data_IF_522814596777
#
_entry.id   IF_522814596777
#
_cell.length_a   1.000
_cell.length_b   1.000
_cell.length_c   1.000
_cell.angle_alpha   90.00
_cell.angle_beta   90.00
_cell.angle_gamma   90.00
#
_symmetry.space_group_name_H-M   'P 1'
#
loop_
_entity.id
_entity.type
_entity.pdbx_description
1 polymer ?
#
# COMPACT_ATOMS: atom_id res chain seq x y z
N UNK A 1 12.71 46.14 -60.11
CA UNK A 1 13.76 45.97 -59.60
C UNK A 1 13.51 45.48 -57.94
N UNK A 2 12.38 43.77 -58.28
CA UNK A 2 12.79 42.72 -57.43
C UNK A 2 13.73 43.40 -55.80
N UNK A 3 12.97 42.93 -54.79
CA UNK A 3 11.98 41.54 -54.72
C UNK A 3 12.39 41.65 -53.32
N UNK A 4 11.79 40.70 -52.49
CA UNK A 4 11.60 39.85 -51.07
C UNK A 4 10.56 41.26 -50.35
N UNK A 5 9.46 40.25 -50.85
CA UNK A 5 8.62 40.02 -49.41
C UNK A 5 9.47 38.58 -48.96
N UNK A 6 9.57 38.81 -46.67
CA UNK A 6 9.52 37.51 -46.28
C UNK A 6 7.91 37.48 -45.69
N UNK A 7 7.60 36.50 -46.01
CA UNK A 7 6.08 35.34 -46.08
C UNK A 7 6.98 34.50 -44.72
N UNK A 8 7.14 35.08 -43.73
CA UNK A 8 6.92 34.12 -42.61
C UNK A 8 5.53 33.26 -42.68
N UNK A 9 6.36 31.89 -43.32
CA UNK A 9 5.41 31.31 -42.95
C UNK A 9 5.21 30.75 -41.40
N UNK A 10 3.82 30.96 -41.21
CA UNK A 10 3.73 30.32 -39.80
C UNK A 10 3.35 29.15 -39.86
N UNK A 11 4.62 28.18 -39.01
CA UNK A 11 4.60 27.05 -39.38
C UNK A 11 3.39 26.04 -38.57
N UNK A 12 2.33 24.77 -39.51
CA UNK A 12 1.54 24.99 -39.63
C UNK A 12 1.69 24.04 -37.55
N UNK A 13 1.17 24.54 -36.82
CA UNK A 13 0.75 23.64 -35.33
C UNK A 13 -0.58 22.60 -35.85
N UNK A 14 -0.07 21.41 -36.07
CA UNK A 14 -0.68 20.36 -36.24
C UNK A 14 -1.49 20.58 -35.22
N UNK A 15 -3.18 20.61 -35.32
CA UNK A 15 -4.12 20.32 -34.52
C UNK A 15 -4.22 19.47 -33.77
N UNK A 16 -3.76 18.53 -33.09
CA UNK A 16 -3.93 17.92 -31.64
C UNK A 16 -5.47 17.37 -32.24
N UNK A 17 -5.26 16.14 -32.43
CA UNK A 17 -6.85 15.30 -32.87
C UNK A 17 -7.58 15.22 -31.35
N UNK A 18 -8.58 14.51 -31.14
CA UNK A 18 -9.20 14.53 -29.95
C UNK A 18 -8.68 13.00 -29.23
N UNK A 19 -7.86 11.81 -30.23
CA UNK A 19 -7.39 10.64 -29.64
C UNK A 19 -6.03 11.15 -29.32
N UNK A 20 -5.40 11.66 -29.90
CA UNK A 20 -3.86 12.37 -29.63
C UNK A 20 -3.77 12.97 -28.72
N UNK A 21 -5.01 13.65 -28.12
CA UNK A 21 -4.97 14.16 -26.73
C UNK A 21 -5.19 13.50 -25.70
N UNK A 22 -5.78 12.20 -25.97
CA UNK A 22 -6.21 11.31 -24.98
C UNK A 22 -4.99 10.28 -24.65
N UNK A 23 -4.46 9.70 -25.81
CA UNK A 23 -3.15 9.53 -26.16
C UNK A 23 -2.04 10.22 -24.76
N UNK A 24 -1.90 11.32 -25.17
CA UNK A 24 -1.05 12.04 -24.76
C UNK A 24 -1.66 12.40 -22.84
N UNK A 25 -2.92 12.30 -22.98
CA UNK A 25 -3.34 12.22 -21.46
C UNK A 25 -2.83 11.35 -20.72
N UNK A 26 -3.48 9.75 -21.43
CA UNK A 26 -2.96 8.40 -20.86
C UNK A 26 -1.49 8.10 -20.71
N UNK A 27 -0.70 8.49 -21.34
CA UNK A 27 1.24 8.42 -21.53
C UNK A 27 1.37 9.07 -20.16
N UNK A 28 0.83 10.47 -19.66
CA UNK A 28 1.00 11.23 -18.87
C UNK A 28 0.30 10.75 -17.30
N UNK A 29 -0.67 10.22 -17.66
CA UNK A 29 -1.35 9.41 -16.03
C UNK A 29 -0.61 7.89 -15.98
N UNK A 30 -0.22 7.25 -16.95
CA UNK A 30 0.54 5.95 -17.18
C UNK A 30 1.35 6.38 -16.40
N UNK A 31 2.83 7.58 -16.68
CA UNK A 31 3.58 7.66 -15.89
C UNK A 31 4.00 8.31 -14.36
N UNK A 32 2.73 9.18 -13.97
CA UNK A 32 2.57 9.37 -13.33
C UNK A 32 1.95 7.49 -11.69
N UNK A 33 1.16 7.55 -12.44
CA UNK A 33 1.00 6.07 -12.22
C UNK A 33 1.98 5.36 -11.73
N UNK A 34 2.84 5.09 -12.44
CA UNK A 34 4.27 4.27 -12.49
C UNK A 34 5.03 4.54 -11.60
N UNK A 35 5.14 5.68 -11.47
CA UNK A 35 6.18 6.03 -10.27
C UNK A 35 5.48 6.40 -8.81
N UNK A 36 4.01 6.65 -8.93
CA UNK A 36 3.51 5.61 -7.27
C UNK A 36 3.31 4.70 -7.00
N UNK A 37 3.08 3.87 -8.30
CA UNK A 37 2.88 2.43 -7.78
C UNK A 37 4.64 1.91 -7.62
N UNK A 38 5.52 1.78 -7.99
CA UNK A 38 6.92 2.62 -7.26
C UNK A 38 6.95 2.46 -6.36
N UNK A 39 6.48 3.60 -5.48
CA UNK A 39 6.84 4.44 -4.54
C UNK A 39 5.83 2.94 -3.42
N UNK A 40 4.92 3.05 -3.64
CA UNK A 40 3.80 2.26 -2.60
C UNK A 40 4.69 0.92 -2.46
N UNK A 41 5.27 -0.12 -3.78
CA UNK A 41 6.09 -1.28 -3.91
C UNK A 41 7.48 -0.70 -2.80
N UNK A 42 7.96 -0.15 -3.39
CA UNK A 42 9.25 -0.32 -2.28
C UNK A 42 9.16 0.55 -0.82
N UNK A 43 8.32 1.53 -0.37
CA UNK A 43 8.54 2.08 0.70
C UNK A 43 7.42 1.99 1.37
N UNK A 44 6.59 1.80 0.52
CA UNK A 44 5.12 1.90 1.28
C UNK A 44 4.56 0.51 2.22
N UNK A 45 5.22 -0.56 1.35
CA UNK A 45 4.38 -1.89 1.52
C UNK A 45 5.52 -2.67 0.82
N UNK A 46 6.49 -3.30 1.85
CA UNK A 46 7.65 -3.74 1.52
C UNK A 46 7.65 -5.18 1.40
N UNK A 47 7.73 -6.23 0.28
CA UNK A 47 8.10 -7.46 0.49
C UNK A 47 6.61 -7.90 0.02
N UNK A 48 6.50 -8.90 0.86
CA UNK A 48 4.81 -9.73 1.03
C UNK A 48 3.89 -8.85 1.70
N UNK A 49 4.61 -8.22 2.47
CA UNK A 49 3.47 -7.30 2.81
C UNK A 49 2.33 -6.24 1.98
N UNK A 50 3.11 -6.20 0.88
CA UNK A 50 2.38 -5.72 -0.39
C UNK A 50 1.00 -6.03 -0.71
N UNK A 51 1.24 -7.46 -0.63
CA UNK A 51 -0.17 -8.78 -1.49
C UNK A 51 -0.90 -8.57 0.08
N UNK A 52 -0.48 -9.22 1.50
CA UNK A 52 -1.00 -9.33 2.41
C UNK A 52 -2.10 -7.74 2.94
N UNK A 53 -1.35 -6.82 3.15
CA UNK A 53 -1.81 -5.93 3.75
C UNK A 53 -2.74 -4.46 3.04
N UNK A 54 -3.02 -4.88 1.85
CA UNK A 54 -4.36 -4.04 1.07
C UNK A 54 -3.45 -3.37 -0.13
N UNK A 55 -2.32 -3.86 -0.76
CA UNK A 55 -1.66 -2.83 -1.15
C UNK A 55 -2.16 -2.70 -2.93
N UNK A 56 -2.55 -3.80 -3.08
CA UNK A 56 -3.63 -3.97 -4.28
C UNK A 56 -4.81 -3.17 -4.25
N UNK A 57 -5.78 -3.08 -3.41
CA UNK A 57 -6.99 -2.31 -3.01
C UNK A 57 -6.49 -0.64 -3.21
N UNK A 58 -5.05 -0.18 -2.62
CA UNK A 58 -5.34 1.10 -2.73
C UNK A 58 -4.60 1.26 -4.37
N UNK A 59 -3.77 0.50 -4.62
CA UNK A 59 -3.34 0.68 -5.97
C UNK A 59 -4.58 0.94 -7.03
N UNK A 60 -4.89 -0.21 -7.44
CA UNK A 60 -6.39 -0.54 -7.87
C UNK A 60 -7.26 0.96 -7.93
N UNK A 61 -7.55 1.83 -6.83
CA UNK A 61 -8.17 3.23 -6.92
C UNK A 61 -7.69 4.04 -7.45
N UNK A 62 -6.14 4.23 -7.18
CA UNK A 62 -5.72 5.29 -7.77
C UNK A 62 -5.26 5.02 -9.63
N UNK A 63 -5.28 3.89 -9.80
CA UNK A 63 -4.88 3.25 -11.52
C UNK A 63 -6.76 3.43 -12.11
N UNK A 64 -7.71 3.59 -11.36
CA UNK A 64 -8.98 3.96 -12.22
C UNK A 64 -9.21 4.89 -12.10
N UNK A 65 -8.68 5.49 -11.36
CA UNK A 65 -8.98 7.41 -11.51
C UNK A 65 -8.27 7.72 -12.55
N UNK A 66 -6.84 7.20 -12.78
CA UNK A 66 -5.96 8.00 -13.58
C UNK A 66 -5.62 7.69 -14.45
N UNK A 67 -6.06 6.33 -14.96
CA UNK A 67 -5.80 5.41 -16.01
C UNK A 67 -7.12 5.14 -16.80
N UNK A 68 -7.81 5.84 -16.17
CA UNK A 68 -9.41 5.68 -17.04
C UNK A 68 -10.27 6.95 -16.70
N UNK A 69 -10.64 7.18 -15.79
CA UNK A 69 -11.53 8.42 -15.61
C UNK A 69 -10.97 9.85 -16.42
N UNK A 70 -9.79 10.10 -16.07
CA UNK A 70 -8.90 10.72 -16.23
C UNK A 70 -8.92 10.88 -18.24
N UNK A 71 -8.72 9.99 -18.73
CA UNK A 71 -8.66 9.78 -20.20
C UNK A 71 -10.34 9.74 -20.65
N UNK A 72 -10.84 9.53 -20.24
CA UNK A 72 -12.44 9.42 -20.84
C UNK A 72 -12.68 11.07 -20.46
N UNK A 73 -12.75 11.64 -19.83
CA UNK A 73 -13.23 13.04 -19.33
C UNK A 73 -12.62 13.76 -20.46
N UNK A 74 -11.13 13.56 -20.50
CA UNK A 74 -10.61 14.34 -21.82
C UNK A 74 -11.24 13.62 -23.11
N UNK A 75 -11.50 12.39 -23.03
CA UNK A 75 -12.10 12.10 -24.56
C UNK A 75 -13.72 12.92 -25.00
N UNK A 76 -14.20 12.67 -23.61
CA UNK A 76 -15.32 13.85 -23.54
C UNK A 76 -15.49 15.45 -24.07
N UNK A 77 -14.51 16.09 -23.48
CA UNK A 77 -14.48 17.50 -23.04
C UNK A 77 -13.75 17.83 -24.88
N UNK A 78 -12.56 17.19 -24.82
CA UNK A 78 -11.81 17.59 -25.52
C UNK A 78 -12.37 17.92 -27.13
N UNK A 79 -12.51 19.44 -27.48
CA UNK A 79 -13.32 19.48 -28.94
C UNK A 79 -12.45 20.58 -29.53
N UNK A 80 -11.64 20.40 -30.55
CA UNK A 80 -10.50 20.87 -31.41
C UNK A 80 -11.40 22.32 -32.18
N UNK A 81 -12.45 22.07 -32.17
CA UNK A 81 -13.06 23.13 -32.36
C UNK A 81 -13.58 24.47 -31.51
N UNK A 82 -13.48 24.08 -30.26
CA UNK A 82 -13.79 25.08 -29.47
C UNK A 82 -12.53 26.03 -29.44
N UNK A 83 -12.82 27.57 -28.72
CA UNK A 83 -11.87 28.41 -28.71
C UNK A 83 -10.64 28.01 -27.54
N UNK A 84 -9.52 28.61 -28.17
CA UNK A 84 -8.49 28.07 -27.45
C UNK A 84 -8.42 27.82 -25.63
N UNK A 85 -9.36 28.92 -25.24
CA UNK A 85 -9.30 29.52 -24.05
C UNK A 85 -10.13 28.65 -23.11
N UNK A 86 -11.61 28.01 -23.81
CA UNK A 86 -12.22 27.30 -22.99
C UNK A 86 -11.80 26.27 -22.95
N UNK A 87 -11.26 25.60 -23.99
CA UNK A 87 -10.48 23.83 -24.16
C UNK A 87 -9.37 24.16 -23.30
N UNK A 88 -8.82 24.87 -22.63
CA UNK A 88 -7.66 25.21 -21.89
C UNK A 88 -8.58 25.35 -20.14
N UNK A 89 -9.22 26.23 -20.55
CA UNK A 89 -10.06 25.70 -18.71
C UNK A 89 -10.47 24.39 -18.64
N UNK A 90 -11.45 24.35 -19.31
CA UNK A 90 -12.00 22.71 -19.71
C UNK A 90 -11.23 21.81 -19.22
N UNK A 91 -9.94 21.17 -19.75
CA UNK A 91 -8.78 20.63 -19.87
C UNK A 91 -8.08 20.74 -18.12
N UNK A 92 -7.87 22.05 -17.58
CA UNK A 92 -7.57 22.51 -16.37
C UNK A 92 -8.18 22.09 -15.37
N UNK A 93 -10.02 22.44 -15.46
CA UNK A 93 -10.61 21.64 -14.10
C UNK A 93 -10.47 20.22 -14.53
N UNK A 94 -10.37 19.28 -15.55
CA UNK A 94 -10.15 18.06 -15.26
C UNK A 94 -8.70 17.70 -14.63
N UNK A 95 -7.45 18.16 -14.88
CA UNK A 95 -6.13 18.24 -14.06
C UNK A 95 -6.46 18.05 -12.84
N UNK A 96 -7.28 19.36 -12.74
CA UNK A 96 -7.56 19.79 -10.90
C UNK A 96 -8.06 18.81 -10.24
N UNK A 97 -9.41 18.31 -10.79
CA UNK A 97 -10.06 16.94 -10.16
C UNK A 97 -9.29 15.54 -9.59
N UNK A 98 -8.46 15.51 -11.59
CA UNK A 98 -7.66 14.18 -11.41
C UNK A 98 -6.55 14.26 -10.02
N UNK A 99 -5.83 15.60 -9.80
CA UNK A 99 -5.12 16.02 -8.79
C UNK A 99 -5.53 15.56 -7.29
N UNK A 100 -6.86 16.01 -7.40
CA UNK A 100 -7.68 15.90 -5.72
C UNK A 100 -7.81 14.88 -6.04
N UNK A 101 -8.09 13.93 -6.67
CA UNK A 101 -8.64 12.52 -6.27
C UNK A 101 -7.49 11.84 -6.26
N UNK A 102 -5.90 11.99 -6.99
CA UNK A 102 -4.93 11.61 -6.74
C UNK A 102 -3.95 11.49 -5.33
N UNK A 103 -4.26 12.88 -4.95
CA UNK A 103 -4.36 13.20 -3.42
C UNK A 103 -4.63 12.25 -2.42
N UNK A 104 -6.44 12.30 -2.80
CA UNK A 104 -7.47 11.54 -1.75
C UNK A 104 -7.03 9.84 -1.60
N UNK A 105 -6.51 9.39 -3.26
CA UNK A 105 -6.06 8.18 -3.14
C UNK A 105 -4.80 8.04 -2.51
N UNK A 106 -3.50 8.45 -2.54
CA UNK A 106 -2.28 8.64 -1.84
C UNK A 106 -2.83 8.53 -0.65
N UNK A 107 -3.66 9.59 -0.25
CA UNK A 107 -4.08 9.54 1.40
C UNK A 107 -4.71 8.17 2.12
N UNK A 108 -5.63 8.21 1.19
CA UNK A 108 -6.24 6.86 1.52
C UNK A 108 -5.26 5.11 1.69
N UNK A 109 -4.58 5.37 0.30
CA UNK A 109 -3.01 4.55 0.91
C UNK A 109 -1.72 4.27 1.80
N UNK A 110 -1.80 5.69 2.00
CA UNK A 110 -1.04 6.00 3.06
C UNK A 110 -1.77 5.83 5.10
N UNK A 111 -2.94 5.81 4.89
CA UNK A 111 -3.83 5.13 6.34
C UNK A 111 -3.26 3.74 6.17
N UNK A 112 -3.71 3.04 5.12
CA UNK A 112 -3.76 1.17 4.88
C UNK A 112 -2.19 0.99 4.97
N UNK A 113 -1.36 1.74 5.03
CA UNK A 113 0.23 1.08 5.20
C UNK A 113 0.20 0.10 5.98
N UNK A 114 1.46 -0.96 6.31
CA UNK A 114 1.63 -1.61 7.32
C UNK A 114 2.38 -1.02 8.51
N UNK A 115 2.03 -0.49 9.25
CA UNK A 115 2.90 0.13 10.46
C UNK A 115 3.77 -0.59 11.81
N UNK A 116 2.93 -1.88 11.80
CA UNK A 116 3.40 -2.70 12.95
C UNK A 116 3.23 -4.21 12.29
N UNK A 117 4.50 -4.97 12.74
CA UNK A 117 3.95 -6.76 12.30
C UNK A 117 4.19 -7.20 13.61
N UNK A 118 3.36 -7.68 14.31
CA UNK A 118 2.98 -8.14 15.37
C UNK A 118 3.19 -9.61 15.79
N UNK A 119 4.38 -10.70 15.94
CA UNK A 119 4.06 -12.31 16.42
C UNK A 119 3.42 -12.81 17.58
N UNK A 120 2.42 -12.90 17.64
CA UNK A 120 1.62 -13.77 18.51
C UNK A 120 1.29 -15.34 18.63
N UNK A 121 2.44 -15.66 19.76
CA UNK A 121 2.38 -17.28 19.26
C UNK A 121 2.50 -18.23 17.88
N UNK A 122 1.72 -18.35 17.13
CA UNK A 122 2.20 -18.93 15.87
C UNK A 122 1.55 -17.59 14.39
N UNK A 123 1.38 -16.74 14.74
CA UNK A 123 0.64 -15.71 14.03
C UNK A 123 1.23 -14.32 13.58
N UNK A 124 1.57 -14.03 12.67
CA UNK A 124 2.32 -13.01 12.50
C UNK A 124 0.94 -11.50 12.02
N UNK A 125 0.39 -11.00 12.94
CA UNK A 125 -0.46 -9.72 13.10
C UNK A 125 -0.12 -8.17 12.19
N UNK A 126 -0.21 -8.06 11.23
CA UNK A 126 -0.09 -6.59 10.09
C UNK A 126 -1.10 -6.01 10.56
N UNK A 127 -0.89 -4.61 11.28
CA UNK A 127 -1.67 -3.51 12.16
C UNK A 127 -0.93 -2.37 11.10
N UNK A 128 -2.17 -1.89 10.86
CA UNK A 128 -2.45 -0.25 10.02
C UNK A 128 -2.72 0.71 11.42
N UNK A 129 -3.08 2.67 10.41
CA UNK A 129 -3.45 3.32 11.49
C UNK A 129 -5.04 2.97 12.35
N UNK A 130 -6.05 2.59 11.06
CA UNK A 130 -6.81 2.40 10.92
C UNK A 130 -7.75 1.29 11.90
N UNK A 131 -6.49 0.19 12.08
CA UNK A 131 -7.03 -1.30 12.90
C UNK A 131 -6.94 -0.77 14.59
N UNK A 132 -6.33 0.68 14.88
CA UNK A 132 -5.77 1.37 16.23
C UNK A 132 -7.29 2.23 16.51
N UNK A 133 -7.45 2.61 15.37
CA UNK A 133 -8.84 3.64 15.37
C UNK A 133 -9.73 3.02 15.53
N UNK A 134 -10.08 2.04 15.32
CA UNK A 134 -11.39 0.87 14.96
C UNK A 134 -11.30 0.02 16.75
N UNK A 135 -10.62 -0.19 16.84
CA UNK A 135 -10.11 -1.25 18.49
C UNK A 135 -10.56 0.33 19.32
N UNK A 136 -10.91 1.22 19.30
CA UNK A 136 -10.89 2.79 19.83
C UNK A 136 -9.59 2.87 21.14
N UNK A 137 -8.53 2.39 20.51
CA UNK A 137 -7.15 3.31 21.06
C UNK A 137 -6.51 3.76 20.46
N UNK A 138 -5.91 4.98 21.57
CA UNK A 138 -5.38 6.01 20.91
C UNK A 138 -4.32 5.50 19.95
N UNK A 139 -3.88 6.16 18.80
CA UNK A 139 -2.70 5.87 18.44
C UNK A 139 -1.56 6.74 18.40
N UNK A 140 -1.91 7.42 19.71
CA UNK A 140 -0.05 7.63 20.25
C UNK A 140 0.96 6.77 20.18
N UNK A 141 0.35 5.70 21.00
CA UNK A 141 1.35 4.64 21.27
C UNK A 141 2.27 4.10 20.36
N UNK A 142 1.41 3.83 18.93
CA UNK A 142 1.54 2.86 17.56
C UNK A 142 1.98 4.03 17.16
N UNK A 143 1.55 5.69 16.78
CA UNK A 143 3.15 6.69 16.46
C UNK A 143 4.34 6.88 16.87
N UNK A 144 4.03 6.64 18.37
CA UNK A 144 5.68 6.73 19.09
C UNK A 144 6.43 5.51 18.19
N UNK A 145 6.06 4.05 18.20
CA UNK A 145 6.48 3.22 17.37
C UNK A 145 6.87 3.11 16.04
N UNK A 146 5.85 3.74 15.62
CA UNK A 146 5.94 3.66 13.61
C UNK A 146 6.93 4.45 13.19
N UNK A 147 7.18 3.85 12.09
CA UNK A 147 8.14 4.07 11.36
C UNK A 147 8.12 4.60 10.12
N UNK A 148 8.80 4.98 9.10
CA UNK A 148 8.15 4.99 7.90
C UNK A 148 8.28 3.99 7.13
N UNK A 149 9.00 2.84 8.12
CA UNK A 149 9.19 1.24 7.21
C UNK A 149 8.52 0.44 8.60
N UNK A 150 8.17 -0.35 8.42
CA UNK A 150 6.54 -1.37 9.29
C UNK A 150 8.19 -1.77 10.35
N UNK A 151 7.76 -1.89 11.40
CA UNK A 151 8.48 -2.76 12.75
C UNK A 151 7.83 -4.19 12.71
N UNK A 152 8.76 -4.67 13.26
CA UNK A 152 8.58 -6.45 13.67
C UNK A 152 8.29 -6.21 15.17
N UNK A 153 7.76 -7.06 15.73
CA UNK A 153 7.72 -7.57 17.54
C UNK A 153 7.46 -8.63 17.45
N UNK A 154 7.34 -8.85 18.82
CA UNK A 154 6.23 -10.28 19.11
C UNK A 154 6.14 -9.64 20.48
N UNK A 155 4.99 -10.69 21.13
CA UNK A 155 4.34 -10.88 22.48
C UNK A 155 4.61 -11.77 23.15
N UNK A 156 5.18 -11.64 24.36
CA UNK A 156 5.92 -13.23 25.31
C UNK A 156 4.31 -13.73 25.57
N UNK A 157 4.34 -15.20 25.12
CA UNK A 157 2.86 -15.82 25.92
C UNK A 157 3.62 -17.36 26.06
N UNK A 158 2.55 -17.59 26.89
CA UNK A 158 3.03 -19.46 26.96
C UNK A 158 3.51 -19.85 25.97
N UNK A 159 4.22 -21.27 26.48
CA UNK A 159 4.71 -22.25 25.36
C UNK A 159 3.81 -23.28 24.97
N UNK A 160 2.69 -23.64 25.66
CA UNK A 160 1.75 -24.32 25.37
C UNK A 160 0.83 -23.81 24.89
N UNK A 161 0.41 -24.54 23.55
CA UNK A 161 -0.84 -23.95 22.59
C UNK A 161 -1.74 -24.28 23.49
N UNK A 162 -2.54 -25.24 24.31
CA UNK A 162 -3.44 -25.29 25.48
C UNK A 162 -3.31 -23.97 26.81
N UNK A 163 -2.28 -23.88 26.85
CA UNK A 163 -1.97 -22.77 28.30
C UNK A 163 -2.63 -21.47 27.00
N UNK A 164 -1.94 -21.42 26.04
CA UNK A 164 -2.22 -20.22 24.96
C UNK A 164 -3.77 -19.76 24.84
N UNK A 165 -4.07 -20.86 24.77
CA UNK A 165 -5.56 -20.70 23.83
C UNK A 165 -6.44 -20.66 25.47
N UNK A 166 -6.13 -20.85 26.82
CA UNK A 166 -6.83 -21.22 27.93
C UNK A 166 -7.00 -20.03 28.32
N UNK A 167 -6.10 -19.13 28.16
CA UNK A 167 -5.42 -17.92 28.53
C UNK A 167 -6.03 -16.73 27.80
N UNK A 168 -5.94 -16.34 26.27
CA UNK A 168 -6.04 -16.25 25.24
C UNK A 168 -7.59 -15.77 25.17
N UNK A 169 -8.46 -16.91 25.03
CA UNK A 169 -9.95 -17.38 25.36
C UNK A 169 -10.59 -16.77 26.47
N UNK A 170 -10.22 -17.11 27.48
CA UNK A 170 -10.39 -15.79 28.85
C UNK A 170 -10.58 -14.52 29.06
N UNK A 171 -9.17 -14.41 28.10
CA UNK A 171 -8.93 -12.37 28.02
C UNK A 171 -10.17 -12.15 27.23
N UNK A 172 -10.06 -12.91 26.17
CA UNK A 172 -11.68 -12.12 25.44
C UNK A 172 -12.32 -11.95 25.80
N UNK A 173 -13.32 -13.11 26.36
CA UNK A 173 -14.07 -13.45 27.42
C UNK A 173 -14.24 -11.98 28.40
N UNK A 174 -13.42 -11.68 28.89
CA UNK A 174 -13.30 -11.08 30.50
C UNK A 174 -13.41 -9.60 29.65
N UNK A 175 -13.61 -9.17 28.18
CA UNK A 175 -13.49 -8.09 27.14
C UNK A 175 -12.23 -7.22 27.21
N UNK A 176 -11.27 -7.97 27.47
CA UNK A 176 -9.64 -7.90 27.19
C UNK A 176 -9.20 -7.14 25.75
N UNK A 177 -8.59 -6.20 25.97
CA UNK A 177 -8.08 -5.71 24.04
C UNK A 177 -7.12 -7.25 23.96
N UNK A 178 -7.56 -7.59 22.15
CA UNK A 178 -6.64 -8.75 21.69
C UNK A 178 -4.97 -8.54 21.86
N UNK A 179 -4.32 -9.56 22.42
CA UNK A 179 -2.73 -9.02 22.86
C UNK A 179 -1.95 -8.40 21.52
N UNK A 180 -2.19 -8.38 20.38
CA UNK A 180 -1.43 -7.63 18.90
C UNK A 180 -2.22 -6.64 18.89
N UNK A 181 -3.06 -5.65 20.18
CA UNK A 181 -3.27 -4.48 20.23
C UNK A 181 -2.66 -3.80 21.32
N UNK A 182 -2.18 -4.54 22.25
CA UNK A 182 -1.83 -4.32 23.12
C UNK A 182 -0.21 -3.65 23.39
N UNK A 183 0.27 -2.85 22.44
CA UNK A 183 1.78 -1.91 22.57
C UNK A 183 2.53 -2.22 23.41
N UNK A 184 1.96 -2.03 24.84
CA UNK A 184 2.73 -2.17 26.23
C UNK A 184 3.48 -3.32 26.00
N UNK A 185 2.70 -5.08 25.56
CA UNK A 185 2.98 -5.93 25.68
C UNK A 185 4.56 -6.13 24.54
N UNK A 186 4.96 -5.25 23.55
CA UNK A 186 5.21 -5.47 22.17
C UNK A 186 6.85 -5.71 23.12
N UNK A 187 7.66 -6.83 21.79
CA UNK A 187 9.12 -6.88 22.51
C UNK A 187 9.66 -6.95 21.19
N UNK A 188 11.16 -6.16 20.94
CA UNK A 188 11.18 -6.49 19.72
C UNK A 188 12.11 -7.93 19.76
N UNK A 189 12.31 -8.57 18.38
CA UNK A 189 12.53 -9.45 17.43
C UNK A 189 14.06 -9.82 18.11
N UNK A 190 14.09 -11.30 18.57
CA UNK A 190 15.39 -11.38 19.16
C UNK A 190 16.55 -11.21 17.81
N UNK A 191 17.83 -10.30 18.08
CA UNK A 191 18.90 -10.63 17.01
C UNK A 191 19.86 -11.88 16.73
N UNK A 192 19.76 -12.48 18.06
CA UNK A 192 19.92 -14.37 17.71
C UNK A 192 18.95 -14.57 16.65
N UNK A 193 19.41 -15.70 15.79
CA UNK A 193 18.41 -16.28 15.06
C UNK A 193 18.10 -17.75 15.61
N UNK A 194 18.62 -18.58 16.80
CA UNK A 194 18.00 -19.57 17.30
C UNK A 194 17.01 -19.21 18.24
N UNK A 195 17.20 -17.80 19.05
CA UNK A 195 16.18 -17.19 19.81
C UNK A 195 14.94 -16.81 18.86
N UNK A 196 15.26 -16.34 17.98
CA UNK A 196 13.97 -15.75 16.55
C UNK A 196 13.04 -17.32 16.67
N UNK A 197 13.92 -17.76 15.44
CA UNK A 197 13.46 -19.80 15.15
C UNK A 197 12.55 -20.08 16.35
N UNK A 198 12.87 -20.01 17.52
CA UNK A 198 11.99 -20.49 19.07
C UNK A 198 10.78 -19.49 19.38
N UNK A 199 10.82 -18.09 18.79
CA UNK A 199 9.47 -16.91 19.07
C UNK A 199 8.75 -17.77 18.17
N UNK A 200 9.45 -17.95 16.60
CA UNK A 200 8.42 -17.82 15.81
C UNK A 200 7.58 -19.19 15.49
N UNK A 201 7.97 -20.09 16.29
CA UNK A 201 6.97 -21.19 16.31
C UNK A 201 6.50 -21.62 15.54
N UNK A 202 7.27 -22.08 13.98
CA UNK A 202 6.51 -22.59 13.28
C UNK A 202 6.27 -23.76 12.51
N UNK A 203 5.43 -24.05 11.67
CA UNK A 203 4.45 -25.27 11.79
C UNK A 203 4.99 -26.02 10.07
N UNK A 204 6.02 -25.97 9.27
CA UNK A 204 6.99 -26.29 8.52
C UNK A 204 7.73 -25.28 8.18
N UNK A 205 9.24 -26.02 7.97
CA UNK A 205 10.45 -25.32 7.96
C UNK A 205 10.67 -25.96 6.09
N UNK A 206 10.31 -24.99 5.24
CA UNK A 206 10.78 -25.48 3.77
C UNK A 206 11.80 -26.32 4.05
N UNK A 207 11.78 -26.88 2.86
CA UNK A 207 12.82 -28.18 2.43
C UNK A 207 14.10 -27.34 1.93
N UNK A 208 14.24 -25.63 1.70
CA UNK A 208 15.30 -25.00 1.70
C UNK A 208 15.53 -23.71 1.93
N UNK A 209 16.49 -24.00 3.91
CA UNK A 209 16.81 -23.47 4.53
C UNK A 209 16.71 -21.94 5.06
N UNK A 210 16.43 -21.21 4.34
CA UNK A 210 15.63 -19.26 4.17
C UNK A 210 14.58 -19.07 4.55
N UNK A 211 13.37 -19.97 4.15
CA UNK A 211 12.14 -19.67 4.58
C UNK A 211 11.13 -20.54 5.54
N UNK A 212 11.17 -19.75 6.47
CA UNK A 212 10.51 -20.37 7.58
C UNK A 212 8.65 -19.53 7.27
N UNK A 213 7.78 -20.67 7.18
CA UNK A 213 6.32 -20.43 7.25
C UNK A 213 5.73 -20.14 8.44
N UNK A 214 4.91 -18.93 7.81
CA UNK A 214 4.14 -18.45 9.75
C UNK A 214 2.49 -17.71 9.07
N UNK A 215 1.88 -18.32 9.63
CA UNK A 215 0.53 -17.52 9.36
C UNK A 215 0.34 -15.95 9.69
N UNK A 216 0.04 -15.48 8.53
CA UNK A 216 -0.41 -13.85 8.66
C UNK A 216 -2.00 -13.44 8.64
N UNK A 217 -2.06 -12.81 9.56
CA UNK A 217 -3.42 -11.70 9.09
C UNK A 217 -3.58 -10.36 9.35
N UNK A 218 -4.12 -9.65 8.89
CA UNK A 218 -4.05 -8.24 8.20
C UNK A 218 -5.29 -7.86 8.34
N UNK A 219 -6.32 -6.86 8.36
CA UNK A 219 -7.35 -6.13 8.21
C UNK A 219 -8.08 -6.49 6.57
N UNK A 220 -7.16 -6.88 5.78
CA UNK A 220 -7.16 -7.07 4.09
C UNK A 220 -7.64 -8.70 3.94
N UNK A 221 -6.12 -9.26 4.23
CA UNK A 221 -6.57 -10.82 3.94
C UNK A 221 -5.58 -11.50 5.47
N UNK A 222 -6.20 -13.23 4.76
CA UNK A 222 -5.95 -13.83 5.79
C UNK A 222 -4.76 -15.10 4.99
N UNK A 223 -3.78 -15.27 6.00
CA UNK A 223 -2.95 -16.56 4.87
C UNK A 223 -1.75 -17.36 5.33
N UNK A 224 -0.41 -16.83 4.52
CA UNK A 224 1.14 -17.28 5.15
C UNK A 224 1.86 -16.79 4.24
N UNK A 225 3.10 -16.17 4.89
CA UNK A 225 4.03 -15.66 4.33
C UNK A 225 5.45 -16.68 4.85
N UNK A 226 6.27 -16.09 3.69
CA UNK A 226 7.59 -16.58 4.08
C UNK A 226 8.50 -15.63 5.13
N UNK A 227 8.92 -15.80 5.97
CA UNK A 227 9.54 -15.10 7.06
C UNK A 227 11.01 -15.41 6.79
N UNK A 228 12.02 -14.70 6.23
CA UNK A 228 13.28 -14.61 6.35
C UNK A 228 13.74 -14.44 7.79
N UNK A 229 14.57 -15.09 8.01
CA UNK A 229 15.65 -14.93 8.89
C UNK A 229 16.61 -14.14 8.80
N UNK A 230 17.09 -13.73 8.30
CA UNK A 230 18.69 -13.35 8.26
C UNK A 230 18.11 -11.81 7.23
N UNK A 231 17.22 -11.37 6.52
CA UNK A 231 16.70 -10.31 6.38
C UNK A 231 15.95 -9.78 7.10
N UNK A 232 14.87 -10.61 7.78
CA UNK A 232 14.20 -9.95 8.85
C UNK A 232 13.19 -9.68 8.37
N UNK A 233 12.66 -10.18 6.87
CA UNK A 233 11.63 -9.43 6.68
C UNK A 233 10.67 -10.63 5.88
N UNK A 234 9.06 -9.92 5.46
CA UNK A 234 8.55 -10.73 4.99
C UNK A 234 8.55 -11.05 3.71
N UNK A 235 8.71 -12.56 2.29
CA UNK A 235 8.53 -12.64 1.44
C UNK A 235 7.80 -13.37 1.09
N UNK A 236 6.92 -13.19 -0.32
CA UNK A 236 6.08 -14.06 -0.80
C UNK A 236 4.89 -13.90 0.05
N UNK A 237 3.58 -14.25 -0.28
CA UNK A 237 1.77 -13.84 0.35
C UNK A 237 1.47 -15.06 -0.43
N UNK A 238 0.79 -16.04 0.41
CA UNK A 238 -0.09 -17.48 0.10
C UNK A 238 -1.13 -16.99 0.67
N UNK A 239 -2.85 -16.98 0.37
CA UNK A 239 -4.00 -16.10 0.51
C UNK A 239 -4.40 -17.79 1.26
N UNK A 240 -4.91 -17.80 2.33
CA UNK A 240 -5.73 -19.32 2.88
C UNK A 240 -6.92 -19.39 2.05
N UNK A 241 -7.00 -20.76 1.45
CA UNK A 241 -8.34 -20.88 0.57
C UNK A 241 -9.51 -21.32 1.54
#
# INVERSE_FOLDING_TARGET
MQLFGVSVEMGMTKSVSRWGAVVIHLLASLLVFAVLAMLVLSWLFPGGLFLAAGGWEGLRIIAVVDLVLGPCLTLIVFNPCKPRAELVRDLSVIGLLQVLALVGGCYVVSQARPLVVVHVFDTLYVLNREDYRQAGLGSQALEDIAGWAPKFFYVEVPASKADFLAQHTRALLNGETPLQQRVELYRELPSDSQALMKVLRTRDQAENGSCLRVDLESSYQTGSVCFDLEARKVTDFIPAT
#
